data_IF_639788715016
#
_entry.id   IF_639788715016
#
_cell.length_a   1.000
_cell.length_b   1.000
_cell.length_c   1.000
_cell.angle_alpha   90.00
_cell.angle_beta   90.00
_cell.angle_gamma   90.00
#
_symmetry.space_group_name_H-M   'P 1'
#
loop_
_entity.id
_entity.type
_entity.pdbx_description
1 polymer ?
#
# COMPACT_ATOMS: atom_id res chain seq x y z
N UNK A 1 -22.72 -34.48 -10.04
CA UNK A 1 -21.58 -34.57 -10.67
C UNK A 1 -20.20 -34.83 -10.53
N UNK A 2 -19.39 -35.88 -10.85
CA UNK A 2 -17.86 -36.07 -10.16
C UNK A 2 -17.56 -34.61 -10.42
N UNK A 3 -16.31 -34.62 -9.42
CA UNK A 3 -14.90 -33.29 -9.82
C UNK A 3 -14.45 -33.34 -11.57
N UNK A 4 -14.37 -34.54 -12.02
CA UNK A 4 -13.90 -35.01 -13.09
C UNK A 4 -14.68 -34.40 -14.47
N UNK A 5 -16.20 -34.39 -14.24
CA UNK A 5 -17.24 -34.14 -15.03
C UNK A 5 -17.42 -32.55 -15.12
N UNK A 6 -17.22 -31.98 -13.85
CA UNK A 6 -16.96 -29.87 -13.83
C UNK A 6 -15.87 -30.04 -14.32
N UNK A 7 -14.76 -30.23 -14.01
CA UNK A 7 -13.15 -29.75 -15.40
C UNK A 7 -13.44 -30.32 -16.58
N UNK A 8 -13.84 -30.90 -16.83
CA UNK A 8 -14.51 -31.44 -18.45
C UNK A 8 -15.46 -30.47 -18.95
N UNK A 9 -16.80 -30.01 -17.94
CA UNK A 9 -17.59 -28.89 -18.21
C UNK A 9 -16.79 -27.45 -18.48
N UNK A 10 -16.16 -27.39 -17.95
CA UNK A 10 -14.87 -26.10 -17.82
C UNK A 10 -14.23 -26.33 -18.75
N UNK A 11 -13.59 -27.07 -19.33
CA UNK A 11 -12.39 -27.62 -20.28
C UNK A 11 -13.21 -27.30 -21.58
N UNK A 12 -14.66 -27.73 -22.22
CA UNK A 12 -15.55 -27.97 -22.33
C UNK A 12 -15.78 -26.34 -22.93
N UNK A 13 -16.24 -25.75 -21.93
CA UNK A 13 -16.79 -24.16 -22.34
C UNK A 13 -15.59 -22.89 -22.72
N UNK A 14 -13.93 -23.65 -22.38
CA UNK A 14 -13.05 -22.67 -22.85
C UNK A 14 -12.76 -23.23 -24.36
N UNK A 15 -13.30 -24.33 -25.13
CA UNK A 15 -12.35 -24.77 -25.99
C UNK A 15 -13.55 -24.48 -27.13
N UNK A 16 -15.38 -24.17 -26.70
CA UNK A 16 -16.27 -23.26 -26.94
C UNK A 16 -16.19 -22.37 -27.86
N UNK A 17 -15.38 -21.22 -26.61
CA UNK A 17 -15.19 -20.20 -26.76
C UNK A 17 -13.79 -19.62 -28.05
N UNK A 18 -12.90 -20.74 -27.91
CA UNK A 18 -12.03 -21.05 -28.59
C UNK A 18 -12.14 -20.89 -30.10
N UNK A 19 -13.33 -22.14 -30.14
CA UNK A 19 -13.78 -22.06 -31.46
C UNK A 19 -14.41 -20.82 -32.11
N UNK A 20 -15.48 -20.28 -31.62
CA UNK A 20 -15.96 -19.16 -32.04
C UNK A 20 -14.77 -18.16 -32.36
N UNK A 21 -13.52 -18.35 -31.89
CA UNK A 21 -12.70 -17.26 -32.60
C UNK A 21 -12.06 -17.45 -33.50
N UNK A 22 -11.67 -18.94 -34.22
CA UNK A 22 -11.83 -19.67 -35.75
C UNK A 22 -12.54 -20.98 -35.40
N UNK A 23 -13.56 -21.03 -36.22
CA UNK A 23 -14.97 -22.40 -36.50
C UNK A 23 -13.89 -23.41 -37.03
N UNK A 24 -12.52 -23.09 -37.71
CA UNK A 24 -11.91 -23.98 -38.44
C UNK A 24 -10.98 -25.02 -37.28
N UNK A 25 -10.83 -24.61 -35.78
CA UNK A 25 -9.71 -25.11 -35.23
C UNK A 25 -10.01 -26.43 -34.37
N UNK A 26 -11.11 -26.50 -34.11
CA UNK A 26 -11.71 -27.47 -33.38
C UNK A 26 -13.03 -28.42 -33.34
N UNK A 27 -12.71 -29.64 -33.72
CA UNK A 27 -14.01 -30.40 -33.72
C UNK A 27 -14.37 -31.09 -32.48
N UNK A 28 -14.99 -31.10 -31.63
CA UNK A 28 -15.49 -32.11 -30.08
C UNK A 28 -16.09 -33.12 -30.96
N UNK A 29 -15.12 -34.56 -30.43
CA UNK A 29 -16.24 -35.46 -30.14
C UNK A 29 -16.63 -35.87 -29.00
N UNK A 30 -17.87 -36.74 -28.99
CA UNK A 30 -18.34 -37.24 -27.55
C UNK A 30 -17.29 -37.62 -26.34
N UNK A 31 -16.21 -38.00 -26.77
CA UNK A 31 -15.23 -38.65 -26.07
C UNK A 31 -13.86 -38.10 -25.90
N UNK A 32 -13.42 -37.78 -26.87
CA UNK A 32 -11.83 -36.83 -27.26
C UNK A 32 -11.99 -35.69 -28.43
N UNK A 33 -10.97 -34.83 -27.89
CA UNK A 33 -10.78 -33.10 -28.47
C UNK A 33 -9.49 -34.66 -29.41
N UNK A 34 -9.51 -34.61 -31.14
CA UNK A 34 -8.21 -34.78 -31.68
C UNK A 34 -7.98 -33.55 -32.39
N UNK A 35 -6.84 -33.00 -31.87
CA UNK A 35 -6.11 -32.22 -32.86
C UNK A 35 -4.91 -32.86 -33.57
N UNK A 36 -5.35 -32.31 -34.40
CA UNK A 36 -3.85 -32.61 -35.05
C UNK A 36 -2.29 -31.81 -35.16
N UNK A 37 -1.15 -32.54 -35.50
CA UNK A 37 -0.27 -31.91 -35.27
C UNK A 37 0.25 -30.68 -34.99
N UNK A 38 -0.32 -30.09 -36.78
CA UNK A 38 0.07 -28.74 -37.15
C UNK A 38 -0.89 -27.75 -35.75
N UNK A 39 -2.14 -28.34 -35.86
CA UNK A 39 -2.74 -27.49 -34.79
C UNK A 39 -2.45 -27.71 -33.23
N UNK A 40 -1.92 -29.35 -32.48
CA UNK A 40 -1.28 -29.24 -31.62
C UNK A 40 0.11 -27.67 -31.32
N UNK A 41 0.65 -27.79 -32.50
CA UNK A 41 1.84 -26.46 -32.63
C UNK A 41 0.95 -25.19 -32.20
N UNK A 42 0.91 -25.09 -32.89
CA UNK A 42 -0.39 -23.64 -32.71
C UNK A 42 -0.85 -23.32 -31.51
N UNK A 43 -1.73 -24.39 -30.38
CA UNK A 43 -1.93 -24.42 -29.44
C UNK A 43 -0.69 -24.57 -28.44
N UNK A 44 0.54 -25.12 -28.59
CA UNK A 44 1.51 -24.91 -27.70
C UNK A 44 2.16 -23.59 -27.90
N UNK A 45 1.74 -22.94 -29.04
CA UNK A 45 2.30 -21.28 -29.48
C UNK A 45 1.25 -20.11 -28.40
N UNK A 46 0.13 -20.10 -28.91
CA UNK A 46 -0.90 -19.63 -28.17
C UNK A 46 -0.83 -19.71 -26.51
N UNK A 47 -0.49 -21.53 -25.75
CA UNK A 47 -0.53 -21.41 -24.70
C UNK A 47 0.85 -20.80 -24.43
N UNK A 48 2.04 -20.89 -25.28
CA UNK A 48 3.26 -20.72 -24.41
C UNK A 48 3.12 -18.55 -24.85
N UNK A 49 2.48 -18.09 -25.56
CA UNK A 49 2.24 -16.55 -25.99
C UNK A 49 1.48 -16.44 -24.64
N UNK A 50 0.91 -17.43 -23.96
CA UNK A 50 -0.44 -16.83 -22.85
C UNK A 50 0.05 -16.52 -21.87
N UNK A 51 1.57 -17.91 -21.63
CA UNK A 51 2.04 -18.22 -20.21
C UNK A 51 2.97 -17.12 -20.54
N UNK A 52 3.89 -16.85 -21.09
CA UNK A 52 4.72 -15.48 -21.67
C UNK A 52 4.17 -14.47 -21.15
N UNK A 53 2.60 -13.79 -21.70
CA UNK A 53 2.02 -12.97 -21.19
C UNK A 53 1.48 -12.92 -19.88
N UNK A 54 1.04 -13.89 -19.17
CA UNK A 54 0.98 -13.82 -17.67
C UNK A 54 2.37 -13.92 -16.70
N UNK A 55 3.32 -14.37 -17.20
CA UNK A 55 4.81 -14.16 -16.80
C UNK A 55 5.57 -12.97 -16.93
N UNK A 56 4.34 -11.85 -17.63
CA UNK A 56 5.08 -10.88 -18.25
C UNK A 56 3.94 -9.74 -17.44
N UNK A 57 3.04 -10.12 -16.90
CA UNK A 57 2.11 -9.55 -16.33
C UNK A 57 2.15 -9.82 -14.36
N UNK A 58 2.54 -9.07 -14.02
CA UNK A 58 2.91 -9.69 -12.52
C UNK A 58 1.24 -9.20 -11.79
N UNK A 59 0.55 -8.37 -12.57
CA UNK A 59 -0.68 -8.52 -11.63
C UNK A 59 -1.60 -9.99 -12.15
N UNK A 60 -1.87 -10.12 -13.20
CA UNK A 60 -2.34 -11.39 -12.90
C UNK A 60 -1.55 -12.61 -12.74
N UNK A 61 -0.54 -12.44 -12.45
CA UNK A 61 0.32 -13.47 -11.11
C UNK A 61 -0.33 -13.52 -9.57
N UNK A 62 0.20 -11.96 -9.25
CA UNK A 62 -1.11 -11.75 -7.89
C UNK A 62 -2.25 -11.59 -7.86
N UNK A 63 -3.24 -11.87 -8.85
CA UNK A 63 -4.40 -12.03 -8.97
C UNK A 63 -4.98 -13.10 -8.58
N UNK A 64 -4.15 -14.10 -9.36
CA UNK A 64 -4.57 -15.48 -9.97
C UNK A 64 -4.13 -16.08 -7.96
N UNK A 65 -2.82 -15.72 -7.37
CA UNK A 65 -2.33 -16.22 -6.35
C UNK A 65 -3.10 -15.90 -5.33
N UNK A 66 -3.81 -14.47 -4.97
CA UNK A 66 -4.88 -13.84 -3.95
C UNK A 66 -5.61 -15.26 -4.02
N UNK A 67 -6.51 -15.15 -5.28
CA UNK A 67 -7.69 -15.86 -5.44
C UNK A 67 -7.85 -17.91 -4.75
N UNK A 68 -6.41 -17.93 -5.09
CA UNK A 68 -6.01 -19.46 -4.41
C UNK A 68 -5.57 -19.83 -3.23
N UNK A 69 -5.36 -18.77 -2.56
CA UNK A 69 -4.87 -18.64 -1.30
C UNK A 69 -5.94 -18.41 -0.15
N UNK A 70 -6.86 -18.02 -0.63
CA UNK A 70 -8.28 -17.37 0.11
C UNK A 70 -7.85 -16.04 1.35
N UNK A 71 -6.51 -15.74 1.05
CA UNK A 71 -6.14 -14.39 1.92
C UNK A 71 -6.78 -13.31 1.73
N UNK A 72 -7.27 -12.63 2.85
CA UNK A 72 -9.01 -11.79 2.37
C UNK A 72 -10.10 -12.97 2.28
N UNK A 73 -10.99 -13.03 3.18
CA UNK A 73 -11.73 -13.94 2.49
C UNK A 73 -12.55 -13.49 1.37
N UNK A 74 -12.58 -12.32 0.87
CA UNK A 74 -12.98 -11.53 0.13
C UNK A 74 -12.55 -10.57 -0.14
N UNK A 75 -12.28 -10.17 -1.75
CA UNK A 75 -11.52 -8.49 -2.03
C UNK A 75 -12.69 -8.53 -3.70
N UNK A 76 -12.89 -7.49 -3.77
CA UNK A 76 -13.17 -6.57 -4.76
C UNK A 76 -11.81 -5.97 -5.73
N UNK A 77 -11.89 -6.16 -7.34
CA UNK A 77 -10.95 -6.10 -8.10
C UNK A 77 -11.49 -4.84 -9.47
N UNK A 78 -10.68 -3.92 -9.80
CA UNK A 78 -11.62 -2.77 -10.34
C UNK A 78 -10.22 -2.13 -11.20
N UNK A 79 -10.96 -0.91 -11.60
CA UNK A 79 -10.00 0.49 -12.07
C UNK A 79 -10.86 1.79 -10.61
N UNK A 80 -10.25 2.38 -10.51
CA UNK A 80 -10.62 3.74 -10.13
C UNK A 80 -11.76 3.97 -10.36
N UNK A 81 -12.06 3.89 -11.69
CA UNK A 81 -13.09 4.54 -12.86
C UNK A 81 -14.29 3.53 -12.14
N UNK A 82 -14.28 2.04 -12.33
CA UNK A 82 -15.00 1.44 -12.25
C UNK A 82 -15.69 1.38 -10.81
N UNK A 83 -14.68 1.96 -9.82
CA UNK A 83 -15.35 1.77 -8.16
C UNK A 83 -16.22 2.96 -8.07
N UNK A 84 -15.56 4.50 -9.06
CA UNK A 84 -16.49 5.33 -8.78
C UNK A 84 -18.00 5.45 -9.46
N UNK A 85 -18.17 5.11 -10.51
CA UNK A 85 -19.26 4.38 -10.88
C UNK A 85 -20.06 3.85 -10.09
N UNK A 86 -19.74 2.83 -9.52
CA UNK A 86 -20.27 1.77 -8.45
C UNK A 86 -20.39 2.00 -6.79
N UNK A 87 -19.58 3.41 -6.85
CA UNK A 87 -19.56 3.88 -5.22
C UNK A 87 -20.60 3.83 -4.59
N UNK A 88 -22.19 3.93 -4.95
CA UNK A 88 -23.16 3.92 -4.38
C UNK A 88 -24.11 2.70 -4.98
N UNK A 89 -23.60 1.66 -5.41
CA UNK A 89 -24.20 0.42 -5.36
C UNK A 89 -24.02 -0.47 -4.30
N UNK A 90 -25.70 -1.41 -4.10
CA UNK A 90 -25.47 -1.99 -2.92
C UNK A 90 -24.42 -2.95 -2.75
N UNK A 91 -23.71 -3.70 -3.40
CA UNK A 91 -22.83 -4.84 -3.94
C UNK A 91 -21.49 -4.05 -3.18
N UNK A 92 -21.21 -2.67 -3.57
CA UNK A 92 -19.97 -2.33 -2.75
C UNK A 92 -20.80 -1.83 -1.84
N UNK A 93 -21.76 -1.27 -1.17
CA UNK A 93 -22.31 -0.83 0.68
C UNK A 93 -21.65 -1.84 0.91
N UNK A 94 -22.45 -2.93 0.64
CA UNK A 94 -22.28 -3.96 1.77
C UNK A 94 -20.85 -5.25 1.48
N UNK A 95 -19.95 -4.73 0.77
CA UNK A 95 -18.93 -5.67 0.64
C UNK A 95 -18.07 -5.75 2.28
N UNK A 96 -18.33 -4.83 2.72
CA UNK A 96 -17.25 -4.70 3.97
C UNK A 96 -17.64 -5.04 5.45
N UNK A 97 -16.65 -5.39 5.90
CA UNK A 97 -16.88 -6.34 6.93
C UNK A 97 -17.74 -5.03 7.84
N UNK A 98 -17.46 -3.74 7.90
CA UNK A 98 -17.86 -2.92 8.37
C UNK A 98 -18.51 -1.57 7.61
N UNK A 99 -19.60 -1.47 7.88
CA UNK A 99 -20.54 -0.36 7.08
C UNK A 99 -19.87 1.05 6.83
N UNK A 100 -19.20 1.78 8.06
CA UNK A 100 -18.15 3.08 7.86
C UNK A 100 -16.82 2.70 6.96
N UNK A 101 -16.52 1.86 6.71
CA UNK A 101 -15.48 1.25 6.15
C UNK A 101 -15.96 1.49 4.78
N UNK A 102 -16.94 1.42 4.24
CA UNK A 102 -17.48 1.71 2.59
C UNK A 102 -17.40 3.50 2.54
N UNK A 103 -17.91 4.05 3.55
CA UNK A 103 -17.75 5.67 3.61
C UNK A 103 -16.08 6.31 3.46
N UNK A 104 -15.48 5.20 3.87
CA UNK A 104 -13.98 6.15 3.96
C UNK A 104 -13.30 5.79 2.47
N UNK A 105 -13.88 4.40 2.33
CA UNK A 105 -12.78 3.68 1.44
C UNK A 105 -13.75 4.44 -0.36
N UNK A 106 -15.00 4.93 -0.11
CA UNK A 106 -15.88 5.93 -0.68
C UNK A 106 -15.35 6.89 -1.17
N UNK A 107 -14.70 7.84 -0.41
CA UNK A 107 -14.28 9.07 -0.32
C UNK A 107 -12.84 9.01 -0.43
N UNK A 108 -12.10 8.38 -0.63
CA UNK A 108 -10.70 7.86 -1.01
C UNK A 108 -10.99 7.45 -3.03
N UNK A 109 -11.84 6.32 -3.04
CA UNK A 109 -11.96 6.17 -4.56
C UNK A 109 -12.28 7.90 -5.42
N UNK A 110 -13.06 8.70 -4.65
CA UNK A 110 -13.80 10.11 -5.34
C UNK A 110 -12.88 11.11 -5.37
N UNK A 111 -11.82 10.73 -4.50
CA UNK A 111 -10.23 11.74 -4.42
C UNK A 111 -9.48 11.00 -5.80
N UNK A 112 -9.00 9.70 -5.50
CA UNK A 112 -7.84 9.16 -6.48
C UNK A 112 -8.84 9.14 -8.12
N UNK A 113 -10.20 9.39 -7.72
CA UNK A 113 -10.93 9.48 -9.51
C UNK A 113 -10.13 10.70 -10.26
N UNK A 114 -10.02 12.22 -9.03
CA UNK A 114 -9.59 13.10 -9.45
C UNK A 114 -8.33 13.19 -10.21
N UNK A 115 -7.29 12.33 -9.75
CA UNK A 115 -5.75 12.16 -10.33
C UNK A 115 -5.76 11.03 -11.35
N UNK A 116 -5.90 9.78 -10.88
CA UNK A 116 -6.02 9.06 -12.05
C UNK A 116 -6.88 7.82 -12.11
N UNK A 117 -7.85 8.24 -12.79
CA UNK A 117 -9.13 7.06 -12.90
C UNK A 117 -8.43 5.99 -13.64
N UNK A 118 -7.82 5.64 -14.40
CA UNK A 118 -7.06 4.21 -14.50
C UNK A 118 -6.62 3.01 -14.25
N UNK A 119 -6.05 3.53 -12.63
CA UNK A 119 -5.36 2.70 -11.64
C UNK A 119 -5.95 1.90 -11.23
N UNK A 120 -5.16 0.34 -11.27
CA UNK A 120 -6.14 -0.77 -10.68
C UNK A 120 -6.21 -0.50 -9.01
N UNK A 121 -7.47 -0.97 -8.74
CA UNK A 121 -7.72 -1.32 -7.46
C UNK A 121 -8.51 -2.73 -6.70
N UNK A 122 -7.37 -3.33 -5.91
CA UNK A 122 -8.29 -4.49 -5.22
C UNK A 122 -8.41 -3.93 -3.61
N UNK A 123 -9.45 -4.20 -3.46
CA UNK A 123 -10.34 -3.63 -2.21
C UNK A 123 -10.72 -4.47 -1.17
N UNK A 124 -10.28 -4.87 -0.06
CA UNK A 124 -10.36 -5.73 0.97
C UNK A 124 -11.44 -5.59 1.82
N UNK A 125 -11.82 -6.33 2.29
CA UNK A 125 -13.50 -6.61 2.87
C UNK A 125 -13.02 -5.75 4.46
N UNK A 126 -11.70 -6.08 4.83
CA UNK A 126 -11.66 -5.38 5.88
C UNK A 126 -10.82 -3.90 6.18
N UNK A 127 -10.91 -3.20 5.01
CA UNK A 127 -10.20 -1.76 4.80
C UNK A 127 -9.18 -1.57 4.19
N UNK A 128 -7.93 -2.83 3.76
CA UNK A 128 -7.74 -2.34 3.22
C UNK A 128 -7.23 -2.39 1.59
N UNK A 129 -6.96 -1.39 0.93
CA UNK A 129 -6.84 -1.22 -0.12
C UNK A 129 -5.20 -0.66 -1.15
N UNK A 130 -5.47 -1.63 -1.95
CA UNK A 130 -4.12 -1.72 -2.57
C UNK A 130 -4.68 -0.82 -4.05
N UNK A 131 -3.75 0.42 -4.36
CA UNK A 131 -3.68 1.11 -5.33
C UNK A 131 -2.46 0.96 -6.62
N UNK A 132 -2.79 0.01 -7.43
CA UNK A 132 -1.60 -0.44 -8.61
C UNK A 132 -1.60 0.16 -9.97
N UNK A 133 -0.61 0.76 -10.05
CA UNK A 133 -0.47 2.03 -11.26
C UNK A 133 1.15 1.49 -11.59
N UNK A 134 1.30 0.22 -11.39
CA UNK A 134 3.16 -0.54 -11.90
C UNK A 134 3.01 -0.38 -13.03
N UNK A 135 4.12 -0.34 -13.52
CA UNK A 135 4.37 0.55 -14.87
C UNK A 135 5.73 -0.54 -15.21
N UNK A 136 5.69 -1.60 -16.06
CA UNK A 136 6.69 -2.66 -16.45
C UNK A 136 8.02 -1.77 -16.81
N UNK A 137 9.22 -1.65 -16.28
CA UNK A 137 10.36 -1.57 -17.01
C UNK A 137 10.63 0.02 -16.59
N UNK A 138 9.53 0.25 -16.12
CA UNK A 138 9.79 2.00 -15.26
C UNK A 138 10.46 2.20 -13.55
N UNK A 139 10.20 3.20 -13.32
CA UNK A 139 10.60 3.44 -11.70
C UNK A 139 9.34 3.48 -11.10
N UNK A 140 9.60 2.70 -10.01
CA UNK A 140 8.36 2.31 -9.25
C UNK A 140 8.24 2.12 -7.73
N UNK A 141 7.69 2.52 -7.08
CA UNK A 141 7.57 3.02 -5.59
C UNK A 141 6.68 1.89 -5.26
N UNK A 142 6.64 0.87 -4.26
CA UNK A 142 5.86 0.48 -3.09
C UNK A 142 5.82 1.47 -1.73
N UNK A 143 4.51 2.18 -1.88
CA UNK A 143 4.26 3.20 -0.52
C UNK A 143 3.23 2.50 0.02
N UNK A 144 3.85 2.47 1.41
CA UNK A 144 2.79 2.39 2.62
C UNK A 144 2.15 3.05 3.44
N UNK A 145 0.92 3.58 3.73
CA UNK A 145 0.58 4.46 4.46
C UNK A 145 -0.13 3.67 5.77
N UNK A 146 0.72 2.93 6.52
CA UNK A 146 -0.07 2.00 7.44
C UNK A 146 -0.55 2.69 8.69
N UNK A 147 -0.41 3.30 8.72
CA UNK A 147 -0.93 4.39 10.07
C UNK A 147 -2.12 5.57 9.65
N UNK A 148 -2.56 5.81 8.24
CA UNK A 148 -3.05 6.76 7.63
C UNK A 148 -4.77 6.04 8.13
N UNK A 149 -4.98 5.63 8.51
CA UNK A 149 -6.44 5.18 8.87
C UNK A 149 -7.05 5.37 10.49
N UNK A 150 -8.31 5.78 10.20
CA UNK A 150 -8.51 6.24 11.89
C UNK A 150 -9.55 5.34 12.27
N UNK A 151 -10.62 4.78 11.08
CA UNK A 151 -11.83 3.75 11.57
C UNK A 151 -11.04 2.61 12.51
N UNK A 152 -12.14 2.54 13.70
CA UNK A 152 -12.12 1.20 14.61
C UNK A 152 -13.81 0.23 14.94
N UNK A 153 -13.51 -0.75 14.88
CA UNK A 153 -15.36 -1.41 15.04
C UNK A 153 -15.93 -1.13 16.05
N UNK A 154 -16.78 -0.95 16.33
CA UNK A 154 -17.71 -0.14 17.28
C UNK A 154 -17.33 -0.97 18.74
N UNK A 155 -17.33 -2.12 18.14
CA UNK A 155 -17.07 -3.01 19.80
C UNK A 155 -15.78 -2.93 20.08
N UNK A 156 -14.93 -2.65 18.93
CA UNK A 156 -13.74 -2.14 20.02
C UNK A 156 -13.20 -0.89 20.78
N UNK A 157 -14.47 -0.12 19.39
CA UNK A 157 -13.71 1.47 20.12
C UNK A 157 -14.56 2.06 21.57
N UNK A 158 -15.74 1.00 22.07
CA UNK A 158 -16.46 1.10 23.20
C UNK A 158 -14.95 0.96 24.34
N UNK A 159 -14.46 -0.55 24.04
CA UNK A 159 -13.44 -0.47 24.81
C UNK A 159 -12.12 -0.10 25.06
N UNK A 160 -11.78 1.17 23.97
CA UNK A 160 -11.01 2.21 24.29
C UNK A 160 -10.75 3.47 25.30
N UNK A 161 -9.72 3.29 26.09
CA UNK A 161 -9.42 4.33 26.93
C UNK A 161 -9.40 6.26 26.48
N UNK A 162 -8.68 5.93 24.93
CA UNK A 162 -8.15 7.01 24.66
C UNK A 162 -9.72 7.45 23.92
N UNK A 163 -9.67 8.67 23.96
CA UNK A 163 -10.64 9.43 23.05
C UNK A 163 -9.99 9.17 21.79
N UNK A 164 -11.40 9.63 20.45
CA UNK A 164 -10.76 10.16 18.89
C UNK A 164 -9.79 11.14 18.71
N UNK A 165 -9.92 12.55 19.54
CA UNK A 165 -8.71 13.29 19.80
C UNK A 165 -7.33 13.06 20.69
N UNK A 166 -7.27 12.09 21.43
CA UNK A 166 -5.86 11.46 21.61
C UNK A 166 -5.51 10.29 20.78
N UNK A 167 -6.23 9.86 20.02
CA UNK A 167 -6.00 8.93 19.07
C UNK A 167 -5.35 9.31 17.81
N UNK A 168 -5.91 10.70 17.25
CA UNK A 168 -5.24 11.45 15.97
C UNK A 168 -3.83 12.03 16.65
N UNK A 169 -3.51 12.42 17.82
CA UNK A 169 -2.16 13.17 17.89
C UNK A 169 -0.89 12.06 17.37
N UNK A 170 -1.18 10.42 17.39
CA UNK A 170 -0.89 9.32 17.73
C UNK A 170 -0.94 8.14 16.44
N UNK A 171 -2.10 8.75 15.48
CA UNK A 171 -2.44 8.39 13.93
C UNK A 171 -1.84 9.20 12.83
N UNK A 172 -1.44 8.51 11.97
CA UNK A 172 -1.32 9.67 10.99
C UNK A 172 -1.92 10.31 9.66
N UNK A 173 -2.74 10.96 10.10
CA UNK A 173 -3.48 11.91 9.82
C UNK A 173 -3.36 12.09 8.13
N UNK A 174 -3.89 12.03 7.44
CA UNK A 174 -3.73 12.38 5.57
C UNK A 174 -2.78 12.22 5.25
N UNK A 175 -1.33 11.39 5.85
CA UNK A 175 -0.42 10.43 5.35
C UNK A 175 -0.61 9.98 4.24
N UNK A 176 -1.58 9.31 3.86
CA UNK A 176 -2.46 9.07 2.83
C UNK A 176 -2.28 9.87 1.63
N UNK A 177 -3.46 10.97 1.50
CA UNK A 177 -3.12 12.04 0.86
C UNK A 177 -1.84 12.73 0.38
N UNK A 178 -1.16 12.84 1.87
CA UNK A 178 -0.08 13.99 1.13
C UNK A 178 1.33 12.89 0.40
N UNK A 179 1.59 11.24 0.41
CA UNK A 179 2.05 10.36 -0.12
C UNK A 179 1.15 9.61 -1.70
N UNK A 180 0.63 9.60 -1.17
CA UNK A 180 -0.27 8.75 -2.65
C UNK A 180 -0.35 9.45 -4.09
N UNK A 181 0.45 10.61 -4.52
CA UNK A 181 0.54 11.23 -5.55
C UNK A 181 1.94 10.63 -6.21
N UNK A 182 2.70 10.20 -5.11
CA UNK A 182 4.10 9.42 -5.66
C UNK A 182 3.22 7.96 -6.54
N UNK A 183 2.70 7.52 -6.37
CA UNK A 183 2.38 6.22 -7.16
C UNK A 183 1.26 6.99 -8.02
N UNK A 184 0.03 7.07 -7.81
CA UNK A 184 -0.98 8.05 -8.74
C UNK A 184 -0.14 8.14 -10.10
N UNK A 185 0.52 9.41 -9.80
CA UNK A 185 1.62 10.06 -11.43
C UNK A 185 2.72 9.71 -11.55
N UNK A 186 3.60 8.72 -10.78
CA UNK A 186 4.88 8.39 -11.04
C UNK A 186 5.14 6.90 -11.60
N UNK A 187 3.93 5.73 -10.92
CA UNK A 187 4.07 5.06 -10.83
C UNK A 187 4.24 4.17 -9.66
N UNK A 188 4.03 2.56 -9.86
CA UNK A 188 4.19 1.99 -8.68
C UNK A 188 2.78 1.26 -7.71
N UNK A 189 2.69 0.81 -6.64
CA UNK A 189 2.28 0.66 -5.84
C UNK A 189 1.70 0.97 -4.72
N UNK A 190 0.52 1.28 -4.04
CA UNK A 190 0.40 1.72 -2.68
C UNK A 190 -0.75 0.50 -2.20
N UNK A 191 -0.25 0.58 -0.96
CA UNK A 191 -0.91 -0.42 -0.04
C UNK A 191 -1.65 1.20 1.28
N UNK A 192 -3.08 1.24 1.10
CA UNK A 192 -3.32 1.76 2.44
C UNK A 192 -4.10 0.96 3.48
N UNK A 193 -3.73 1.56 4.53
CA UNK A 193 -5.11 0.96 5.78
C UNK A 193 -5.99 1.83 6.20
N UNK A 194 -7.20 1.52 6.32
CA UNK A 194 -8.10 2.63 6.87
C UNK A 194 -8.67 2.03 8.08
N UNK A 195 -8.08 0.87 8.49
CA UNK A 195 -8.42 0.40 9.90
C UNK A 195 -7.40 1.63 11.15
N UNK A 196 -7.57 2.23 12.52
CA UNK A 196 -7.07 2.74 13.29
C UNK A 196 -5.32 1.55 13.03
N UNK A 197 -4.43 2.66 13.76
CA UNK A 197 -3.43 1.89 14.57
C UNK A 197 -3.60 1.16 15.85
N UNK A 198 -5.00 1.56 16.30
CA UNK A 198 -5.27 1.22 17.39
C UNK A 198 -6.01 -0.40 17.52
N UNK A 199 -6.52 -0.82 16.26
CA UNK A 199 -6.84 -1.80 15.77
C UNK A 199 -5.89 -2.70 15.92
N UNK A 200 -4.90 -2.41 14.89
CA UNK A 200 -3.88 -3.24 14.65
C UNK A 200 -2.76 -2.41 14.16
N UNK A 201 -1.31 -2.53 14.73
CA UNK A 201 0.00 -1.55 14.32
C UNK A 201 0.50 -1.95 13.01
N UNK A 202 0.50 -2.51 12.34
CA UNK A 202 1.03 -3.25 11.27
C UNK A 202 2.35 -3.07 11.17
N UNK A 203 2.99 -1.45 11.63
CA UNK A 203 4.42 -1.14 12.00
C UNK A 203 5.28 -1.29 13.26
N UNK A 204 4.62 -2.23 13.99
CA UNK A 204 5.30 -3.28 15.10
C UNK A 204 5.67 -5.15 15.18
N UNK A 205 5.70 -5.63 15.80
CA UNK A 205 6.08 -7.34 15.48
C UNK A 205 4.02 -7.63 16.18
N UNK A 206 4.29 -9.06 15.53
CA UNK A 206 2.72 -9.54 16.15
C UNK A 206 2.58 -9.16 17.12
N UNK A 207 3.49 -9.74 18.25
CA UNK A 207 3.46 -9.81 20.31
C UNK A 207 2.82 -8.22 20.53
N UNK A 208 3.12 -7.64 19.08
CA UNK A 208 3.31 -5.61 20.16
C UNK A 208 2.45 -5.21 19.00
N UNK A 209 1.45 -5.68 18.03
CA UNK A 209 0.60 -5.15 16.99
C UNK A 209 -0.66 -4.75 17.90
N UNK A 210 -1.12 -5.13 18.91
CA UNK A 210 -2.05 -4.91 19.59
C UNK A 210 -1.58 -4.29 20.98
N UNK A 211 -1.69 -2.97 20.94
CA UNK A 211 -1.24 -2.57 22.29
C UNK A 211 -2.02 -2.71 23.54
N UNK A 212 -1.06 -2.46 24.61
CA UNK A 212 -1.56 -3.01 25.79
C UNK A 212 -1.22 -1.91 26.99
N UNK A 213 -1.79 -2.15 27.71
CA UNK A 213 -2.49 -0.94 29.02
C UNK A 213 -0.67 -1.13 29.76
N UNK A 214 0.14 -0.03 29.93
CA UNK A 214 1.29 0.02 30.95
C UNK A 214 1.11 0.65 31.86
N UNK A 215 0.58 0.36 33.22
CA UNK A 215 0.31 0.84 34.27
C UNK A 215 1.37 1.95 35.33
N UNK A 216 2.77 1.08 34.83
CA UNK A 216 3.88 1.44 35.01
C UNK A 216 4.05 2.98 35.09
N UNK A 217 3.58 3.38 33.53
CA UNK A 217 4.21 4.52 33.20
C UNK A 217 3.13 5.28 32.84
N UNK A 218 1.95 4.70 33.36
CA UNK A 218 0.40 5.73 33.30
C UNK A 218 -0.13 5.92 32.04
N UNK A 219 0.23 4.77 31.04
CA UNK A 219 -0.18 4.66 30.01
C UNK A 219 -1.36 3.56 29.94
N UNK A 220 -2.44 3.95 29.65
CA UNK A 220 -3.76 3.45 29.66
C UNK A 220 -4.31 3.70 28.25
N UNK A 221 -4.70 2.36 27.79
CA UNK A 221 -5.08 1.97 26.22
C UNK A 221 -6.17 1.41 26.33
N UNK A 222 -6.71 1.08 27.10
CA UNK A 222 -7.56 -0.09 26.91
C UNK A 222 -8.62 0.04 28.61
N UNK A 223 -10.01 0.22 28.33
CA UNK A 223 -10.92 0.38 29.41
C UNK A 223 -11.52 -1.24 29.71
N UNK A 224 -11.12 -2.00 28.78
CA UNK A 224 -11.78 -3.62 29.11
C UNK A 224 -10.72 -4.02 27.96
N UNK A 225 -10.56 -5.57 28.69
CA UNK A 225 -9.73 -6.38 27.60
C UNK A 225 -10.52 -6.78 26.36
N UNK A 226 -9.17 -7.36 25.81
CA UNK A 226 -10.03 -7.77 24.35
C UNK A 226 -10.18 -9.29 24.93
N UNK A 227 -11.54 -10.01 24.27
CA UNK A 227 -11.73 -11.16 23.96
C UNK A 227 -10.81 -12.17 23.64
N UNK A 228 -10.24 -13.36 23.24
CA UNK A 228 -9.48 -13.63 22.51
C UNK A 228 -9.48 -14.40 21.13
N UNK A 229 -10.34 -14.32 21.10
CA UNK A 229 -11.58 -14.08 19.19
C UNK A 229 -10.92 -12.93 19.13
N UNK A 230 -11.50 -11.64 19.44
CA UNK A 230 -11.02 -10.61 19.31
C UNK A 230 -9.61 -10.53 18.65
N UNK A 231 -8.57 -10.65 19.83
CA UNK A 231 -7.40 -11.28 19.66
C UNK A 231 -7.15 -11.99 18.12
N UNK A 232 -7.56 -12.68 18.02
CA UNK A 232 -7.35 -13.66 16.63
C UNK A 232 -7.43 -12.86 15.65
N UNK A 233 -8.87 -12.40 15.37
CA UNK A 233 -9.13 -11.78 14.46
C UNK A 233 -8.25 -10.59 13.85
N UNK A 234 -7.68 -9.83 14.79
CA UNK A 234 -6.79 -8.76 14.78
C UNK A 234 -5.24 -9.35 14.22
N UNK A 235 -5.11 -10.65 14.88
CA UNK A 235 -3.60 -11.35 14.32
C UNK A 235 -3.81 -11.78 12.76
N UNK A 236 -5.12 -12.21 12.36
CA UNK A 236 -5.47 -12.75 11.54
C UNK A 236 -5.15 -11.85 10.16
N UNK A 237 -5.63 -10.38 10.94
CA UNK A 237 -5.68 -9.02 9.76
C UNK A 237 -4.10 -8.86 9.41
N UNK A 238 -3.65 -8.69 11.08
CA UNK A 238 -1.91 -8.55 10.72
C UNK A 238 -1.10 -9.99 9.96
N UNK A 239 -1.80 -10.85 9.89
CA UNK A 239 -0.78 -11.81 9.17
C UNK A 239 -1.56 -11.78 7.89
N UNK A 240 -2.46 -11.59 6.97
CA UNK A 240 -2.90 -11.12 5.70
C UNK A 240 -2.05 -10.08 5.03
N UNK A 241 -1.90 -9.07 6.28
CA UNK A 241 -1.26 -7.45 5.95
C UNK A 241 0.55 -8.30 5.12
N UNK A 242 1.28 -8.76 6.08
CA UNK A 242 2.57 -9.24 6.16
C UNK A 242 2.58 -10.67 4.76
N UNK A 243 1.43 -11.21 4.78
CA UNK A 243 1.59 -12.54 3.58
C UNK A 243 1.85 -11.35 1.88
N UNK A 244 0.31 -10.48 1.79
CA UNK A 244 0.22 -9.41 1.01
C UNK A 244 1.78 -9.34 0.54
N UNK A 245 2.00 -7.94 1.69
CA UNK A 245 3.39 -7.38 1.79
C UNK A 245 4.96 -8.30 1.15
N UNK A 246 4.59 -9.59 1.60
CA UNK A 246 5.62 -10.55 1.09
C UNK A 246 5.84 -10.74 -0.89
N UNK A 247 3.71 -11.14 -0.97
CA UNK A 247 3.98 -11.52 -2.42
C UNK A 247 3.81 -10.56 -3.18
N UNK A 248 3.56 -9.01 -2.80
CA UNK A 248 3.76 -8.40 -3.62
C UNK A 248 5.39 -7.74 -3.96
N UNK A 249 6.03 -8.30 -2.96
CA UNK A 249 7.91 -8.44 -2.72
C UNK A 249 8.50 -8.85 -3.93
N UNK A 250 8.02 -10.52 -3.57
CA UNK A 250 8.59 -11.28 -4.49
C UNK A 250 7.75 -11.56 -6.01
N UNK A 251 6.86 -10.64 -6.54
CA UNK A 251 6.12 -10.42 -7.64
C UNK A 251 6.76 -9.61 -8.64
N UNK A 252 6.88 -8.37 -8.06
CA UNK A 252 7.19 -7.49 -8.50
C UNK A 252 8.44 -6.16 -8.28
N UNK A 253 8.90 -5.71 -8.98
CA UNK A 253 10.55 -4.82 -9.24
C UNK A 253 10.25 -3.72 -8.75
N UNK A 254 10.20 -3.12 -7.33
CA UNK A 254 10.24 -2.07 -6.79
C UNK A 254 11.88 -1.18 -6.94
N UNK A 255 11.80 -0.06 -7.45
CA UNK A 255 12.83 0.58 -7.19
C UNK A 255 12.93 1.33 -5.80
N UNK A 256 11.96 1.42 -5.06
CA UNK A 256 11.92 2.08 -3.62
C UNK A 256 11.11 1.54 -2.69
N UNK A 257 10.90 0.76 -1.81
CA UNK A 257 10.06 0.81 -0.74
C UNK A 257 9.98 2.03 0.52
N UNK A 258 9.00 2.69 0.34
CA UNK A 258 8.53 3.87 0.96
C UNK A 258 7.85 3.85 2.24
N UNK A 259 8.01 3.94 3.68
CA UNK A 259 7.19 4.08 4.30
C UNK A 259 6.68 5.38 4.83
N UNK A 260 5.63 5.52 4.32
CA UNK A 260 5.12 7.08 5.16
C UNK A 260 4.37 7.48 5.75
N UNK A 261 4.75 8.30 6.98
CA UNK A 261 4.23 8.81 8.36
C UNK A 261 4.02 10.15 8.11
N UNK A 262 3.49 10.25 9.36
CA UNK A 262 3.53 11.59 9.80
C UNK A 262 3.65 11.91 11.19
N UNK A 263 4.36 12.98 11.75
CA UNK A 263 4.46 12.91 13.17
C UNK A 263 4.13 14.22 14.00
N UNK A 264 3.98 13.54 15.17
CA UNK A 264 3.30 14.93 16.49
C UNK A 264 4.75 16.25 16.12
N UNK A 265 3.42 17.52 16.15
CA UNK A 265 4.55 18.30 16.46
C UNK A 265 4.53 18.67 18.02
N UNK A 266 6.57 18.52 18.15
CA UNK A 266 6.83 18.25 19.37
C UNK A 266 8.15 19.71 19.27
N UNK A 267 8.33 20.23 20.75
CA UNK A 267 9.24 21.27 20.51
C UNK A 267 10.48 21.16 20.11
N UNK A 268 11.01 21.75 19.20
CA UNK A 268 12.55 20.80 18.51
C UNK A 268 12.79 19.98 17.56
N UNK A 269 11.14 19.29 17.00
CA UNK A 269 11.05 18.53 15.84
C UNK A 269 10.98 19.33 14.27
N UNK A 270 12.11 18.44 13.81
CA UNK A 270 11.81 18.76 12.18
C UNK A 270 10.37 18.96 11.74
N UNK A 271 10.52 19.88 10.41
CA UNK A 271 9.49 19.81 9.32
C UNK A 271 9.44 18.42 8.57
N UNK A 272 10.52 17.93 8.54
CA UNK A 272 10.48 16.74 7.31
C UNK A 272 11.73 15.86 8.90
N UNK A 273 11.30 14.15 8.91
CA UNK A 273 12.43 13.45 9.51
C UNK A 273 12.42 12.33 8.55
N UNK A 274 13.73 11.73 8.17
CA UNK A 274 14.00 10.50 7.29
C UNK A 274 14.27 9.61 8.06
N UNK A 275 14.19 8.34 7.85
CA UNK A 275 14.55 7.15 8.97
C UNK A 275 15.70 6.33 7.69
N UNK A 276 16.91 6.45 8.32
CA UNK A 276 18.02 5.71 7.95
C UNK A 276 18.60 4.42 7.77
N UNK A 277 18.31 3.67 9.24
CA UNK A 277 18.97 2.94 9.70
C UNK A 277 18.72 1.36 8.98
N UNK A 278 17.73 1.50 8.36
CA UNK A 278 17.77 -0.07 7.32
C UNK A 278 17.75 0.34 6.31
N UNK A 279 18.65 1.12 5.75
CA UNK A 279 18.91 1.53 4.40
C UNK A 279 19.98 1.15 3.94
N UNK A 280 20.62 0.30 2.92
CA UNK A 280 21.83 -0.17 2.72
C UNK A 280 22.25 1.22 2.59
N UNK A 281 24.15 1.12 2.60
CA UNK A 281 24.85 2.59 2.60
C UNK A 281 24.83 2.63 0.85
N UNK A 282 24.55 1.92 -0.08
CA UNK A 282 24.95 1.93 -1.47
C UNK A 282 24.06 3.34 -1.83
N UNK A 283 22.89 3.20 -0.92
CA UNK A 283 21.80 4.38 -1.50
C UNK A 283 21.39 5.68 -0.58
N UNK A 284 22.59 5.92 0.60
CA UNK A 284 22.89 7.18 1.00
C UNK A 284 23.35 8.14 0.28
N UNK A 285 24.10 8.46 -0.77
CA UNK A 285 24.04 9.02 -1.65
C UNK A 285 22.22 9.58 -1.95
N UNK A 286 21.60 8.94 -2.16
CA UNK A 286 20.58 9.37 -2.96
C UNK A 286 19.57 9.97 -1.49
N UNK A 287 19.79 9.43 -0.38
CA UNK A 287 19.31 10.25 0.53
C UNK A 287 19.75 11.53 0.75
N UNK A 288 20.95 12.09 0.80
CA UNK A 288 21.98 12.91 0.85
C UNK A 288 21.19 13.86 -0.66
N UNK A 289 20.22 13.25 -1.84
CA UNK A 289 19.75 14.19 -2.80
C UNK A 289 18.43 15.05 -2.58
N UNK A 290 17.76 13.45 -1.96
CA UNK A 290 16.65 13.94 -1.16
C UNK A 290 16.49 15.00 0.17
N UNK A 291 17.31 14.92 0.83
CA UNK A 291 17.69 15.86 1.77
C UNK A 291 17.90 17.57 1.17
N UNK A 292 18.49 17.54 0.06
CA UNK A 292 18.80 18.74 -0.51
C UNK A 292 17.39 19.28 -1.27
N UNK A 293 17.17 18.68 -1.87
CA UNK A 293 15.61 19.08 -2.29
C UNK A 293 14.31 19.46 -1.66
N UNK A 294 14.38 18.71 -0.35
CA UNK A 294 13.53 19.15 0.82
C UNK A 294 14.14 20.48 1.19
N UNK A 295 15.51 21.03 1.38
CA UNK A 295 15.89 22.05 1.79
C UNK A 295 15.67 23.06 0.72
N UNK A 296 15.26 23.01 -0.55
CA UNK A 296 15.42 23.83 -1.59
C UNK A 296 14.00 24.04 -1.48
N UNK A 297 13.18 23.14 -1.50
CA UNK A 297 11.78 23.33 -1.23
C UNK A 297 11.27 23.89 -0.20
N UNK A 298 12.17 24.48 0.85
CA UNK A 298 11.67 26.02 1.98
C UNK A 298 11.26 24.94 3.05
N UNK A 299 11.65 23.69 3.42
CA UNK A 299 11.57 22.87 4.73
C UNK A 299 12.59 23.54 5.35
N UNK A 300 12.32 24.24 6.32
CA UNK A 300 13.69 24.52 7.50
C UNK A 300 14.30 23.72 7.98
N UNK A 301 13.66 22.30 8.38
CA UNK A 301 14.40 21.57 9.35
C UNK A 301 14.01 20.22 9.05
N UNK A 302 15.40 19.42 8.69
CA UNK A 302 15.28 18.07 8.43
C UNK A 302 15.70 17.16 8.61
N UNK A 303 15.52 16.12 9.90
CA UNK A 303 15.81 15.48 10.81
C UNK A 303 16.35 14.19 10.16
N UNK A 304 17.36 13.55 10.35
CA UNK A 304 18.16 11.80 9.78
C UNK A 304 17.45 11.07 11.96
N UNK A 305 17.20 10.19 11.39
CA UNK A 305 16.81 9.24 12.39
C UNK A 305 16.08 10.01 13.53
N UNK A 306 15.81 11.07 13.74
CA UNK A 306 14.97 11.84 14.85
C UNK A 306 13.87 12.60 14.54
N UNK A 307 12.51 11.97 15.28
CA UNK A 307 12.41 10.72 16.23
C UNK A 307 12.51 9.28 16.23
N UNK A 308 12.51 9.50 15.03
CA UNK A 308 12.36 7.67 14.58
C UNK A 308 13.54 7.27 12.97
N UNK A 309 14.28 6.16 13.29
CA UNK A 309 15.05 5.70 12.55
C UNK A 309 14.73 4.77 11.21
N UNK A 310 13.06 4.35 11.94
CA UNK A 310 12.64 3.25 10.86
C UNK A 310 11.61 2.74 12.03
N UNK A 311 10.59 1.99 11.22
CA UNK A 311 9.87 1.11 12.13
C UNK A 311 9.94 -0.48 11.44
N UNK A 312 9.41 -1.38 12.33
CA UNK A 312 9.07 -3.04 12.58
C UNK A 312 9.05 -3.28 10.93
N UNK A 313 8.08 -2.93 9.85
CA UNK A 313 7.88 -2.91 8.53
C UNK A 313 9.42 -2.99 8.22
N UNK A 314 10.16 -2.01 7.95
CA UNK A 314 11.28 -1.70 7.27
C UNK A 314 12.44 -2.60 7.63
N UNK A 315 12.24 -2.82 9.18
CA UNK A 315 13.68 -4.20 9.56
C UNK A 315 13.11 -5.50 9.35
N UNK A 316 12.07 -5.53 8.94
CA UNK A 316 11.45 -6.93 8.41
C UNK A 316 11.55 -7.05 6.43
N UNK A 317 11.54 -6.24 6.19
CA UNK A 317 12.38 -6.17 4.88
C UNK A 317 13.40 -5.91 4.75
N UNK A 318 14.34 -4.93 5.58
CA UNK A 318 15.90 -5.26 5.25
C UNK A 318 15.95 -6.48 5.43
N UNK A 319 15.86 -7.24 6.82
CA UNK A 319 16.22 -8.71 7.00
C UNK A 319 16.00 -9.89 5.89
N UNK A 320 14.94 -9.69 5.18
CA UNK A 320 14.22 -10.40 4.22
C UNK A 320 14.66 -9.83 2.28
N UNK A 321 14.97 -9.06 2.29
CA UNK A 321 15.14 -8.42 0.55
C UNK A 321 16.06 -7.10 1.34
N UNK A 322 17.89 -7.92 1.63
CA UNK A 322 18.44 -6.65 2.20
C UNK A 322 19.04 -6.07 0.71
N UNK A 323 18.57 -6.19 -0.40
CA UNK A 323 19.04 -5.27 -1.55
C UNK A 323 18.33 -4.31 -1.28
N UNK A 324 16.87 -4.30 -1.46
CA UNK A 324 15.85 -3.57 -1.92
C UNK A 324 16.31 -1.84 -1.34
N UNK A 325 16.49 -1.13 -1.93
CA UNK A 325 15.98 0.85 -1.23
C UNK A 325 15.18 0.84 -0.53
N UNK A 326 14.89 0.60 1.26
CA UNK A 326 14.09 0.93 1.69
C UNK A 326 13.95 2.32 2.18
N UNK A 327 12.92 3.27 2.55
CA UNK A 327 13.04 4.49 2.98
C UNK A 327 12.17 4.67 3.71
N UNK A 328 12.61 5.52 4.95
CA UNK A 328 10.97 6.35 5.85
C UNK A 328 11.09 7.55 5.74
N UNK A 329 9.89 8.75 5.82
CA UNK A 329 9.89 9.95 5.87
C UNK A 329 8.50 10.13 6.95
N UNK A 330 8.89 11.24 7.18
CA UNK A 330 7.86 11.86 8.71
C UNK A 330 7.55 12.92 9.02
N UNK A 331 6.80 13.26 8.26
CA UNK A 331 6.42 14.79 8.04
C UNK A 331 5.69 15.53 8.96
N UNK A 332 6.09 16.12 9.71
CA UNK A 332 5.66 17.13 10.92
C UNK A 332 4.01 17.42 10.72
N UNK A 333 2.70 17.04 11.67
CA UNK A 333 1.81 18.10 11.59
C UNK A 333 1.74 19.12 11.96
N UNK A 334 2.26 19.66 12.24
CA UNK A 334 2.39 21.47 11.98
C UNK A 334 2.27 22.25 10.75
N UNK A 335 3.04 21.04 9.30
CA UNK A 335 2.91 21.88 8.28
C UNK A 335 1.72 22.01 8.12
N UNK A 336 0.40 20.90 8.23
CA UNK A 336 -0.72 20.67 7.34
C UNK A 336 -2.35 20.55 8.38
N UNK A 337 -2.03 20.50 9.81
CA UNK A 337 -2.99 20.71 10.87
C UNK A 337 -3.27 22.00 11.55
N UNK A 338 -3.91 22.54 12.14
CA UNK A 338 -3.97 23.37 13.25
C UNK A 338 -3.60 23.17 14.28
N UNK A 339 -3.24 24.07 15.13
CA UNK A 339 -2.17 24.13 16.51
C UNK A 339 -2.78 22.71 17.30
N UNK A 340 -4.06 22.87 17.52
CA UNK A 340 -5.13 21.86 18.42
C UNK A 340 -4.98 20.47 17.86
N UNK A 341 -4.36 20.19 16.10
CA UNK A 341 -4.59 18.46 15.76
C UNK A 341 -6.20 18.58 15.80
N UNK A 342 -7.00 19.22 15.52
CA UNK A 342 -8.20 18.64 15.34
C UNK A 342 -8.75 19.03 13.62
N UNK A 343 -8.32 20.39 13.06
CA UNK A 343 -8.42 20.59 11.72
C UNK A 343 -7.31 20.54 10.71
N UNK A 344 -7.66 20.07 9.51
CA UNK A 344 -6.84 19.60 8.81
C UNK A 344 -6.97 20.66 7.46
N UNK A 345 -5.85 21.22 7.19
CA UNK A 345 -5.37 22.50 6.40
C UNK A 345 -5.80 21.66 4.87
N UNK A 346 -6.50 21.13 4.00
CA UNK A 346 -6.40 20.62 2.87
C UNK A 346 -5.47 21.08 1.73
N UNK A 347 -5.64 22.83 1.79
CA UNK A 347 -4.87 23.41 0.67
C UNK A 347 -3.09 23.10 0.78
N UNK A 348 -2.85 22.54 2.40
CA UNK A 348 -1.38 22.37 2.80
C UNK A 348 -1.13 21.41 2.10
N UNK A 349 -2.32 20.16 2.47
CA UNK A 349 -1.95 18.67 2.17
C UNK A 349 -1.32 18.29 0.76
N UNK A 350 -2.69 19.32 -0.32
CA UNK A 350 -2.49 19.07 -1.51
C UNK A 350 -0.95 19.57 -1.98
N UNK A 351 -0.72 20.88 -1.39
CA UNK A 351 1.03 21.48 -1.25
C UNK A 351 2.06 20.45 -1.45
N UNK A 352 1.87 19.81 0.13
CA UNK A 352 2.82 18.65 0.29
C UNK A 352 2.84 17.32 -0.62
N UNK A 353 1.62 16.91 -1.44
CA UNK A 353 1.52 15.94 -2.05
C UNK A 353 2.30 16.24 -3.31
N UNK A 354 2.34 17.22 -4.02
CA UNK A 354 3.06 18.18 -4.68
C UNK A 354 4.36 18.14 -4.56
N UNK A 355 5.06 18.84 -3.15
CA UNK A 355 6.42 18.46 -3.22
C UNK A 355 6.73 17.18 -2.73
N UNK A 356 6.06 16.29 -2.44
CA UNK A 356 6.56 14.83 -2.34
C UNK A 356 6.88 13.96 -3.49
N UNK A 357 6.25 14.58 -5.01
CA UNK A 357 6.79 14.08 -6.01
C UNK A 357 7.89 14.85 -6.45
N UNK A 358 8.16 15.94 -6.41
CA UNK A 358 9.25 16.39 -6.57
C UNK A 358 10.75 16.25 -5.51
N UNK A 359 10.55 15.47 -4.11
CA UNK A 359 11.29 15.04 -4.11
C UNK A 359 11.92 13.96 -4.35
N UNK A 360 11.10 13.21 -4.48
CA UNK A 360 10.90 11.82 -5.19
C UNK A 360 11.74 11.56 -6.99
N UNK A 361 11.65 12.64 -7.66
CA UNK A 361 11.59 12.75 -8.81
C UNK A 361 13.41 12.48 -9.10
N UNK A 362 14.11 11.75 -9.29
CA UNK A 362 15.24 11.51 -8.60
C UNK A 362 16.18 11.91 -9.88
N UNK A 363 15.67 12.21 -11.16
CA UNK A 363 16.70 12.83 -12.08
C UNK A 363 17.25 14.39 -11.43
N UNK A 364 18.43 14.69 -11.58
CA UNK A 364 19.48 15.45 -11.04
C UNK A 364 19.20 16.87 -12.42
N UNK A 365 18.26 17.22 -12.17
CA UNK A 365 17.61 18.97 -12.50
C UNK A 365 18.69 19.67 -11.95
N UNK A 366 19.49 20.38 -12.66
CA UNK A 366 20.46 21.15 -12.90
C UNK A 366 20.19 22.60 -11.69
N UNK A 367 18.46 22.52 -11.27
CA UNK A 367 17.87 23.88 -10.92
C UNK A 367 17.87 23.20 -8.80
N UNK A 368 17.93 22.03 -8.79
CA UNK A 368 18.32 21.77 -7.17
C UNK A 368 20.08 21.94 -7.13
N UNK A 369 20.87 22.45 -8.30
CA UNK A 369 22.17 22.70 -7.69
C UNK A 369 22.43 23.27 -6.13
N UNK A 370 22.38 22.87 -4.94
CA UNK A 370 23.31 24.03 -4.55
C UNK A 370 24.57 24.94 -4.45
N UNK A 371 24.75 26.22 -3.90
CA UNK A 371 25.98 26.67 -4.24
C UNK A 371 26.98 25.65 -3.43
N UNK A 372 28.30 25.32 -4.23
CA UNK A 372 29.26 24.02 -3.62
C UNK A 372 29.97 24.52 -1.95
N UNK A 373 29.63 25.98 -1.42
CA UNK A 373 30.56 26.20 -0.22
C UNK A 373 28.89 25.25 0.72
N UNK A 374 27.73 24.56 0.63
CA UNK A 374 27.34 24.42 1.63
C UNK A 374 27.40 23.30 1.48
N UNK A 375 27.67 22.07 1.00
CA UNK A 375 27.86 20.31 0.56
C UNK A 375 28.62 19.69 2.26
N UNK A 376 30.25 20.78 2.38
CA UNK A 376 30.85 20.19 3.62
C UNK A 376 30.16 19.71 4.91
N UNK A 377 29.24 20.38 4.92
CA UNK A 377 28.50 20.13 6.59
C UNK A 377 27.84 19.35 6.85
N UNK A 378 27.45 18.60 5.38
CA UNK A 378 26.26 17.33 5.39
C UNK A 378 26.65 16.65 5.11
N UNK A 379 27.58 16.28 4.72
CA UNK A 379 28.25 14.91 4.69
C UNK A 379 29.23 13.97 5.47
N UNK A 380 29.10 15.39 7.03
CA UNK A 380 29.21 14.91 7.88
C UNK A 380 28.44 14.12 8.71
N UNK A 381 26.90 13.96 8.38
CA UNK A 381 26.03 13.31 9.40
C UNK A 381 24.99 12.84 8.80
N UNK A 382 25.42 12.53 7.85
CA UNK A 382 24.81 10.64 7.30
C UNK A 382 26.34 9.82 6.86
#
# INVERSE_FOLDING_TARGET
MGKTARLFHKIKRIFEKLSLLSPVLIRPTSDSITVSLSKRFLLFQLLNQLSQKIDEDPRLNFMGFLKTHKIFSTSLNGTVRDFYRDRDALYFTYFFTYKELHLRVKSDIERVYKINADVKVTIFKDGLVLYDNYKNRQFNILLLTCHSGSYLPENIEQKLFLTREQRYKEEDIASDEIYSELVLKQGGIWIDNKMSRYYCDLNRSMSKSIYKNRPKKNIMIWKQNLTDEEKENIRQYYRDFYFLLKKLLDIYKFNVIFDGHTMQDMKGRANISMGTHFIPKFYLPIVGSINKKIIYLGYKSVGINEPYGGGFILEWISTKYPNLFIFSMEVNKKLYMTKNRLKIKQKNVSALAEDMVDIFDIIEDKKYRLPENKYSKLNETL
#
